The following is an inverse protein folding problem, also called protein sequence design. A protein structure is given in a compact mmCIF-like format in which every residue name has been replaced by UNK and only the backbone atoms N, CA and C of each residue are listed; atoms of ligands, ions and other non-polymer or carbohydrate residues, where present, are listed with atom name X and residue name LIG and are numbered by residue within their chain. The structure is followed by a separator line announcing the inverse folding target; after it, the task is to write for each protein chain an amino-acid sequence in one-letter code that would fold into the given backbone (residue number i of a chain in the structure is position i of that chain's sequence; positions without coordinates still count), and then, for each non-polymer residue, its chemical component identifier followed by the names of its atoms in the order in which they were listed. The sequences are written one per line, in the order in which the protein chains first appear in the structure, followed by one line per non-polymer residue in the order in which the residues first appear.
data_IF_435239021992
#
_entry.id   IF_435239021992
#
_cell.length_a   1.000
_cell.length_b   1.000
_cell.length_c   1.000
_cell.angle_alpha   90.00
_cell.angle_beta   90.00
_cell.angle_gamma   90.00
#
_symmetry.space_group_name_H-M   'P 1'
#
loop_
_entity.id
_entity.type
_entity.pdbx_description
1 polymer ?
#
# COMPACT_ATOMS: atom_id res chain seq x y z
N UNK A 1 -64.11 -36.63 -19.84
CA UNK A 1 -62.68 -36.69 -19.63
C UNK A 1 -62.25 -36.16 -17.87
N UNK A 2 -61.01 -36.72 -17.25
CA UNK A 2 -60.67 -38.45 -17.64
C UNK A 2 -59.82 -37.89 -16.15
N UNK A 3 -59.55 -39.50 -15.68
CA UNK A 3 -58.62 -39.81 -14.68
C UNK A 3 -57.56 -39.01 -14.35
N UNK A 4 -56.75 -39.25 -12.92
CA UNK A 4 -56.35 -40.25 -12.22
C UNK A 4 -55.91 -39.53 -10.79
N UNK A 5 -55.41 -40.44 -9.79
CA UNK A 5 -54.56 -41.52 -9.31
C UNK A 5 -53.50 -40.20 -9.12
N UNK A 6 -52.87 -40.50 -7.71
CA UNK A 6 -52.39 -41.64 -7.02
C UNK A 6 -51.82 -41.31 -5.77
N UNK A 7 -51.44 -40.93 -4.75
CA UNK A 7 -51.39 -42.10 -3.51
C UNK A 7 -49.77 -41.70 -3.92
N UNK A 8 -49.54 -41.80 -2.12
CA UNK A 8 -48.77 -42.45 -0.84
C UNK A 8 -47.20 -41.95 -1.29
N UNK A 9 -45.71 -42.45 -0.96
CA UNK A 9 -45.23 -43.24 0.59
C UNK A 9 -44.33 -42.13 0.75
N UNK A 10 -44.05 -42.17 2.33
CA UNK A 10 -43.23 -42.24 3.28
C UNK A 10 -41.82 -42.83 3.19
N UNK A 11 -41.12 -42.50 4.56
CA UNK A 11 -40.11 -42.86 5.28
C UNK A 11 -39.12 -41.98 5.24
N UNK A 12 -38.95 -42.08 6.96
CA UNK A 12 -37.68 -41.02 7.28
C UNK A 12 -36.50 -42.44 7.60
N UNK A 13 -35.86 -41.61 7.95
CA UNK A 13 -33.78 -42.64 8.53
C UNK A 13 -33.07 -41.55 9.78
N UNK A 14 -33.97 -41.91 10.79
CA UNK A 14 -32.82 -41.16 11.83
C UNK A 14 -31.49 -42.52 11.27
N UNK A 15 -29.89 -41.38 11.24
CA UNK A 15 -29.03 -41.98 11.64
C UNK A 15 -27.80 -41.44 12.28
N UNK A 16 -27.96 -41.55 13.95
CA UNK A 16 -27.11 -41.19 14.45
C UNK A 16 -25.67 -41.81 14.22
N UNK A 17 -24.62 -40.87 14.10
CA UNK A 17 -23.21 -41.49 14.05
C UNK A 17 -22.05 -41.14 15.03
N UNK A 18 -21.78 -41.73 15.92
CA UNK A 18 -21.20 -41.82 17.11
C UNK A 18 -19.65 -41.42 16.92
N UNK A 19 -19.29 -40.35 17.85
CA UNK A 19 -18.18 -40.23 18.67
C UNK A 19 -17.44 -41.92 18.63
N UNK A 20 -15.94 -41.54 17.87
CA UNK A 20 -15.18 -42.61 17.74
C UNK A 20 -13.40 -41.92 18.09
N UNK A 21 -12.63 -41.92 19.12
CA UNK A 21 -11.91 -41.24 20.09
C UNK A 21 -10.49 -42.77 19.62
N UNK A 22 -9.65 -42.51 19.34
CA UNK A 22 -8.26 -43.60 18.67
C UNK A 22 -7.39 -43.00 17.92
N UNK A 23 -6.53 -42.77 17.78
CA UNK A 23 -4.93 -43.13 18.43
C UNK A 23 -3.49 -42.13 18.44
N UNK A 24 -3.04 -41.82 19.40
CA UNK A 24 -1.60 -41.29 18.51
C UNK A 24 -0.77 -42.14 18.54
N UNK A 25 -0.32 -42.19 17.32
CA UNK A 25 0.61 -43.45 16.56
C UNK A 25 2.26 -42.24 16.64
N UNK A 26 2.61 -43.57 17.63
CA UNK A 26 4.50 -43.00 17.78
C UNK A 26 5.12 -43.07 16.48
N UNK A 27 5.38 -42.13 15.27
CA UNK A 27 6.29 -42.43 14.85
C UNK A 27 7.78 -42.97 14.75
N UNK A 28 7.91 -43.59 13.80
CA UNK A 28 9.36 -44.70 13.93
C UNK A 28 10.84 -43.19 13.57
N UNK A 29 11.65 -44.32 14.99
CA UNK A 29 12.99 -43.63 15.06
C UNK A 29 13.76 -43.52 13.73
N UNK A 30 14.30 -41.70 13.08
CA UNK A 30 15.26 -41.70 12.40
C UNK A 30 16.61 -41.77 12.55
N UNK A 31 17.31 -42.93 12.39
CA UNK A 31 18.25 -43.26 11.97
C UNK A 31 19.43 -41.87 12.02
N UNK A 32 20.11 -41.88 13.01
CA UNK A 32 21.38 -40.62 13.00
C UNK A 32 22.46 -40.80 11.75
N UNK A 33 22.27 -40.53 10.65
CA UNK A 33 23.23 -40.20 9.29
C UNK A 33 23.31 -39.01 8.85
N UNK A 34 24.00 -38.32 10.62
CA UNK A 34 24.70 -36.68 10.00
C UNK A 34 25.50 -37.09 8.93
N UNK A 35 25.10 -36.50 7.61
CA UNK A 35 26.21 -35.82 6.29
C UNK A 35 26.45 -34.73 7.33
N UNK A 36 27.53 -33.83 7.20
CA UNK A 36 28.20 -32.80 7.48
C UNK A 36 28.17 -32.09 6.54
N UNK A 37 27.14 -31.17 5.97
CA UNK A 37 27.22 -30.07 5.23
C UNK A 37 27.36 -28.59 5.92
N UNK A 38 28.58 -28.73 6.71
CA UNK A 38 29.18 -27.11 7.38
C UNK A 38 29.05 -25.98 6.44
N UNK A 39 27.81 -25.42 6.43
CA UNK A 39 27.60 -24.43 5.31
C UNK A 39 28.16 -23.20 6.82
N UNK A 40 29.76 -23.23 6.67
CA UNK A 40 30.27 -21.86 7.65
C UNK A 40 29.91 -20.64 7.27
N UNK A 41 28.48 -20.38 8.43
CA UNK A 41 27.74 -18.75 8.17
C UNK A 41 28.59 -18.07 9.30
N UNK A 42 29.44 -17.16 8.69
CA UNK A 42 30.20 -16.27 9.13
C UNK A 42 29.49 -14.78 9.67
N UNK A 43 28.48 -15.24 10.75
CA UNK A 43 28.11 -13.98 11.55
C UNK A 43 28.92 -13.60 11.92
N UNK A 44 29.32 -12.21 11.33
CA UNK A 44 29.71 -11.43 12.04
C UNK A 44 28.73 -10.53 13.22
N UNK A 45 29.08 -10.75 14.35
CA UNK A 45 28.52 -10.36 15.62
C UNK A 45 29.00 -9.03 15.71
N UNK A 46 27.75 -7.52 15.24
CA UNK A 46 27.91 -6.11 15.70
C UNK A 46 27.22 -6.16 16.62
N UNK A 47 27.90 -6.51 17.76
CA UNK A 47 27.33 -6.50 19.16
C UNK A 47 28.00 -4.86 20.07
N UNK A 48 27.80 -4.01 19.04
CA UNK A 48 28.52 -2.80 19.73
C UNK A 48 27.83 -1.34 19.01
N UNK A 49 26.97 -1.20 18.60
CA UNK A 49 26.58 0.28 18.46
C UNK A 49 25.91 0.32 19.17
N UNK A 50 25.91 1.62 20.13
CA UNK A 50 25.26 2.01 21.17
C UNK A 50 24.10 2.89 20.82
N UNK A 51 22.85 2.19 20.38
CA UNK A 51 22.02 3.07 20.38
C UNK A 51 20.86 3.72 21.37
N UNK A 52 21.34 4.93 21.95
CA UNK A 52 20.99 5.46 22.74
C UNK A 52 20.59 6.81 22.44
N UNK A 53 20.12 7.21 21.43
CA UNK A 53 19.53 8.08 20.59
C UNK A 53 17.94 8.38 21.39
N UNK A 54 17.64 8.93 22.36
CA UNK A 54 16.37 9.03 22.86
C UNK A 54 16.38 10.50 22.06
N UNK A 55 15.75 10.29 21.48
CA UNK A 55 14.92 11.69 20.38
C UNK A 55 14.18 12.91 21.85
N UNK A 56 14.61 13.50 22.34
CA UNK A 56 14.22 14.68 23.31
C UNK A 56 13.39 15.13 22.12
N UNK A 57 12.18 15.98 22.45
CA UNK A 57 11.75 16.66 21.35
C UNK A 57 12.04 18.30 21.84
N UNK A 58 12.72 18.55 22.34
CA UNK A 58 13.11 20.00 22.49
C UNK A 58 14.69 20.58 21.64
N UNK A 59 14.84 19.87 21.07
CA UNK A 59 16.40 20.65 20.48
C UNK A 59 15.43 21.00 18.63
N UNK A 60 14.33 21.32 18.06
CA UNK A 60 14.24 22.14 17.30
C UNK A 60 14.82 23.20 17.03
N UNK A 61 16.21 23.23 17.01
CA UNK A 61 17.16 24.75 16.02
C UNK A 61 16.14 24.91 14.96
N UNK A 62 15.28 26.04 15.17
CA UNK A 62 14.71 26.98 14.20
C UNK A 62 15.75 27.07 12.73
N UNK A 63 15.33 25.80 11.96
CA UNK A 63 15.45 26.03 10.53
C UNK A 63 14.64 26.86 10.02
N UNK A 64 15.05 27.95 9.12
CA UNK A 64 13.95 28.61 8.46
C UNK A 64 13.06 27.32 7.31
N UNK A 65 12.12 27.38 7.87
CA UNK A 65 11.27 26.57 6.69
C UNK A 65 11.34 26.63 5.35
N UNK A 66 12.24 26.84 4.49
CA UNK A 66 12.14 27.02 3.00
C UNK A 66 11.19 25.76 2.18
N UNK A 67 10.31 26.59 1.81
CA UNK A 67 9.26 26.10 0.63
C UNK A 67 9.01 24.27 0.50
N UNK A 68 8.38 24.35 1.84
CA UNK A 68 7.25 23.10 1.51
C UNK A 68 8.38 21.62 1.92
N UNK A 69 9.46 21.61 1.38
CA UNK A 69 9.97 20.18 1.46
C UNK A 69 9.88 20.07 0.20
N UNK A 70 9.22 19.91 -0.83
CA UNK A 70 8.97 19.15 -1.59
C UNK A 70 9.51 19.05 -3.10
N UNK A 71 9.97 17.53 -3.32
CA UNK A 71 10.96 17.27 -4.19
C UNK A 71 11.09 18.45 -5.60
N UNK A 72 11.69 18.69 -6.12
CA UNK A 72 11.67 18.93 -7.42
C UNK A 72 11.13 18.13 -8.55
N UNK A 73 9.58 18.22 -9.50
CA UNK A 73 8.91 17.13 -9.89
C UNK A 73 9.90 16.60 -11.31
N UNK A 74 10.85 17.24 -11.94
CA UNK A 74 11.32 17.09 -13.13
C UNK A 74 12.16 15.73 -12.27
N UNK A 75 13.04 15.77 -11.33
CA UNK A 75 13.39 15.22 -10.48
C UNK A 75 13.10 13.43 -10.67
N UNK A 76 11.83 13.42 -9.95
CA UNK A 76 10.60 12.57 -9.26
C UNK A 76 10.42 11.91 -10.55
N UNK A 77 9.73 12.04 -11.60
CA UNK A 77 9.45 11.79 -12.86
C UNK A 77 10.85 10.71 -13.44
N UNK A 78 11.43 11.19 -13.82
CA UNK A 78 13.13 10.29 -13.98
C UNK A 78 12.89 8.87 -13.31
N UNK A 79 13.18 9.23 -12.31
CA UNK A 79 12.93 8.19 -10.63
C UNK A 79 11.58 7.33 -10.90
N UNK A 80 10.85 7.77 -11.21
CA UNK A 80 9.63 7.16 -11.43
C UNK A 80 8.83 5.95 -12.41
N UNK A 81 9.67 6.08 -13.13
CA UNK A 81 9.63 5.08 -14.33
C UNK A 81 10.08 3.71 -13.94
N UNK A 82 11.43 4.12 -13.43
CA UNK A 82 12.59 2.89 -12.74
C UNK A 82 12.28 2.45 -11.56
N UNK A 83 11.34 3.40 -10.60
CA UNK A 83 10.34 2.48 -9.13
C UNK A 83 9.45 2.09 -9.62
N UNK A 84 8.17 2.23 -10.77
CA UNK A 84 7.33 1.34 -11.40
C UNK A 84 7.54 0.38 -11.73
N UNK A 85 8.67 0.49 -12.40
CA UNK A 85 9.37 -0.56 -13.34
C UNK A 85 9.76 -2.02 -12.58
N UNK A 86 10.46 -1.46 -11.07
CA UNK A 86 10.84 -2.28 -10.11
C UNK A 86 9.92 -2.78 -9.24
N UNK A 87 8.83 -1.72 -8.75
CA UNK A 87 8.13 -2.38 -8.04
C UNK A 87 6.66 -3.21 -8.83
N UNK A 88 6.84 -2.95 -10.43
CA UNK A 88 6.14 -4.48 -11.41
C UNK A 88 7.01 -5.50 -11.42
N UNK A 89 8.42 -6.13 -11.36
CA UNK A 89 9.10 -6.66 -11.26
C UNK A 89 9.28 -7.46 -10.23
N UNK A 90 9.04 -7.03 -9.03
CA UNK A 90 9.11 -7.14 -8.03
C UNK A 90 7.62 -7.99 -7.15
N UNK A 91 6.72 -7.45 -8.18
CA UNK A 91 5.19 -7.98 -7.65
C UNK A 91 4.89 -9.65 -8.65
N UNK A 92 5.32 -9.24 -9.71
CA UNK A 92 5.43 -10.11 -10.77
C UNK A 92 6.48 -11.81 -10.17
N UNK A 93 7.34 -11.52 -9.46
CA UNK A 93 8.02 -13.02 -8.58
C UNK A 93 7.07 -13.49 -7.63
N UNK A 94 5.71 -12.94 -7.27
CA UNK A 94 5.63 -13.29 -6.33
C UNK A 94 3.66 -13.99 -6.94
N UNK A 95 3.34 -12.96 -8.05
CA UNK A 95 1.90 -12.98 -9.07
C UNK A 95 1.98 -12.86 -10.29
N UNK A 96 2.39 -13.70 -11.28
CA UNK A 96 2.80 -13.08 -12.47
C UNK A 96 1.76 -12.28 -13.19
N UNK A 97 0.69 -12.74 -13.05
CA UNK A 97 -0.31 -11.54 -13.72
C UNK A 97 -0.90 -10.06 -13.05
N UNK A 98 -0.61 -9.92 -11.75
CA UNK A 98 -0.26 -8.93 -11.04
C UNK A 98 -0.37 -7.63 -12.04
N UNK A 99 -1.09 -6.72 -11.87
CA UNK A 99 -1.51 -5.29 -12.78
C UNK A 99 -1.83 -4.14 -11.95
N UNK A 100 -0.87 -3.12 -12.24
CA UNK A 100 -1.28 -2.38 -11.34
C UNK A 100 -2.36 -1.16 -11.24
N UNK A 101 -3.18 -1.24 -9.89
CA UNK A 101 -4.15 -0.17 -10.09
C UNK A 101 -4.08 0.90 -9.38
N UNK A 102 -3.46 0.80 -8.76
CA UNK A 102 -3.27 2.18 -7.23
C UNK A 102 -1.83 2.56 -6.82
N UNK A 103 -1.47 3.84 -7.10
CA UNK A 103 -0.15 4.11 -6.11
C UNK A 103 -0.58 5.07 -5.01
N UNK A 104 -0.04 4.88 -3.91
CA UNK A 104 -0.57 5.43 -2.95
C UNK A 104 1.11 6.12 -2.32
N UNK A 105 0.89 7.47 -1.87
CA UNK A 105 2.11 7.89 -1.27
C UNK A 105 1.35 8.57 -0.22
N UNK A 106 2.18 8.88 1.12
CA UNK A 106 1.33 9.52 1.91
C UNK A 106 2.89 10.34 2.90
N UNK A 107 2.51 11.52 3.42
CA UNK A 107 3.78 12.20 4.12
C UNK A 107 2.99 12.73 5.33
N UNK A 108 3.60 13.20 6.55
CA UNK A 108 3.69 13.63 7.77
C UNK A 108 4.67 14.61 8.24
N UNK A 109 4.08 15.56 8.04
CA UNK A 109 4.66 16.72 9.00
C UNK A 109 5.53 17.68 7.44
N UNK A 110 5.73 17.19 6.92
CA UNK A 110 6.46 17.28 5.95
C UNK A 110 6.48 16.65 4.58
N UNK A 111 6.78 17.49 3.53
CA UNK A 111 6.63 17.21 1.98
C UNK A 111 7.84 16.67 1.28
N UNK A 112 8.92 16.48 2.45
CA UNK A 112 10.34 15.91 2.15
C UNK A 112 10.07 14.14 1.98
N UNK A 113 10.92 13.91 0.95
CA UNK A 113 10.92 12.27 0.41
C UNK A 113 12.01 12.18 1.70
N UNK A 114 12.68 12.88 2.36
CA UNK A 114 13.68 12.67 3.18
C UNK A 114 13.43 12.24 5.04
N UNK A 115 12.05 13.45 4.84
CA UNK A 115 11.71 13.65 6.40
C UNK A 115 10.46 13.47 6.55
N UNK A 116 9.52 13.39 5.66
CA UNK A 116 8.41 13.45 5.81
C UNK A 116 7.15 12.02 5.29
N UNK A 117 8.17 11.33 3.90
CA UNK A 117 7.60 10.61 3.24
C UNK A 117 7.53 9.13 4.41
N UNK A 118 6.18 8.85 4.65
CA UNK A 118 5.71 7.76 5.62
C UNK A 118 5.56 6.48 4.91
N UNK A 119 5.22 6.29 3.50
CA UNK A 119 4.63 5.10 3.02
C UNK A 119 4.56 5.55 1.36
N UNK A 120 4.81 4.65 0.47
CA UNK A 120 4.46 4.41 -0.86
C UNK A 120 4.51 3.13 -1.32
N UNK A 121 3.26 3.64 -1.28
CA UNK A 121 2.70 1.52 -1.87
C UNK A 121 2.46 2.04 -3.52
N UNK A 122 2.96 0.54 -4.02
CA UNK A 122 2.30 0.28 -5.68
C UNK A 122 1.12 -0.72 -5.59
N UNK A 123 0.22 -0.85 -5.88
CA UNK A 123 -0.86 -1.47 -5.19
C UNK A 123 -1.47 -1.87 -6.30
N UNK A 124 -1.36 -3.91 -6.61
CA UNK A 124 -1.37 -4.75 -7.93
C UNK A 124 -2.62 -5.58 -7.31
N UNK A 125 -3.51 -6.02 -8.05
CA UNK A 125 -4.69 -6.86 -8.17
C UNK A 125 -4.33 -7.56 -9.28
N UNK A 126 -4.72 -9.50 -9.00
CA UNK A 126 -4.68 -10.36 -10.04
C UNK A 126 -5.55 -10.62 -10.61
N UNK A 127 -6.40 -11.50 -11.44
CA UNK A 127 -7.33 -11.89 -11.94
C UNK A 127 -7.17 -13.21 -11.25
N UNK A 128 -6.38 -13.82 -11.15
CA UNK A 128 -6.24 -15.60 -10.57
C UNK A 128 -6.48 -15.08 -9.34
N UNK A 129 -6.20 -14.50 -8.21
CA UNK A 129 -6.59 -14.39 -6.97
C UNK A 129 -7.13 -12.96 -7.00
N UNK A 130 -8.22 -13.10 -7.11
CA UNK A 130 -9.03 -12.11 -6.81
C UNK A 130 -9.69 -11.24 -5.32
N UNK A 131 -8.97 -12.15 -4.48
CA UNK A 131 -9.27 -11.54 -2.77
C UNK A 131 -8.62 -11.04 -2.54
N UNK A 132 -7.11 -10.48 -3.17
CA UNK A 132 -6.21 -9.99 -2.57
C UNK A 132 -5.70 -8.71 -3.18
N UNK A 133 -5.42 -8.24 -2.88
CA UNK A 133 -4.07 -6.65 -3.02
C UNK A 133 -2.86 -7.21 -3.06
N UNK A 134 -1.70 -6.76 -4.05
CA UNK A 134 -0.51 -6.82 -3.79
C UNK A 134 -0.06 -5.23 -3.47
N UNK A 135 0.64 -5.41 -2.39
CA UNK A 135 1.31 -3.98 -2.17
C UNK A 135 2.84 -4.35 -2.12
N UNK A 136 3.45 -3.38 -2.82
CA UNK A 136 4.78 -3.09 -2.76
C UNK A 136 4.55 -1.83 -2.48
N UNK A 137 5.66 -1.70 -0.86
CA UNK A 137 6.47 -0.19 -0.63
C UNK A 137 7.52 -0.10 -1.34
N UNK A 138 7.59 0.74 -2.27
CA UNK A 138 8.84 1.43 -2.54
C UNK A 138 9.53 2.43 -1.56
N UNK A 139 10.43 2.36 -0.60
CA UNK A 139 10.92 2.81 -0.26
C UNK A 139 11.83 3.90 -0.63
N UNK A 140 11.81 5.52 -0.14
CA UNK A 140 12.99 5.87 -0.78
C UNK A 140 13.84 6.62 0.64
N UNK A 141 15.10 7.04 0.39
CA UNK A 141 16.25 6.64 2.00
C UNK A 141 16.98 5.83 2.02
N UNK A 142 16.94 4.54 0.96
CA UNK A 142 17.61 3.62 1.45
C UNK A 142 17.12 2.58 2.25
N UNK A 143 15.63 2.50 2.77
CA UNK A 143 15.30 1.23 3.79
C UNK A 143 15.10 0.40 2.47
N UNK A 144 14.57 -1.21 2.77
CA UNK A 144 14.52 -2.13 2.15
C UNK A 144 12.90 -2.07 1.64
N UNK A 145 12.99 -2.60 0.59
CA UNK A 145 11.53 -2.82 -0.39
C UNK A 145 11.03 -4.14 0.43
N UNK A 146 9.19 -3.41 0.69
CA UNK A 146 8.60 -4.40 1.09
C UNK A 146 7.40 -5.02 0.50
N UNK A 147 7.01 -6.18 0.69
CA UNK A 147 6.08 -6.64 0.18
C UNK A 147 4.81 -7.09 1.10
N UNK A 148 3.87 -6.64 0.74
CA UNK A 148 2.50 -6.97 1.88
C UNK A 148 1.24 -7.50 1.17
N UNK A 149 0.54 -8.82 0.81
CA UNK A 149 -1.05 -9.21 0.91
C UNK A 149 -1.71 -8.64 1.65
N UNK A 150 -2.57 -7.93 0.81
CA UNK A 150 -3.76 -7.24 2.33
C UNK A 150 -5.14 -8.01 0.96
N UNK A 151 -6.14 -8.88 2.56
CA UNK A 151 -7.25 -9.27 1.93
C UNK A 151 -8.24 -7.77 1.50
N UNK A 152 -8.78 -7.50 -0.02
CA UNK A 152 -9.89 -6.80 -0.48
C UNK A 152 -10.51 -6.09 0.64
N UNK A 153 -11.39 -6.86 1.29
CA UNK A 153 -12.05 -6.31 2.56
C UNK A 153 -11.30 -5.16 3.42
N UNK A 154 -9.82 -5.41 3.49
CA UNK A 154 -9.36 -4.63 4.58
C UNK A 154 -8.62 -3.10 3.63
N UNK A 155 -8.76 -3.44 2.39
CA UNK A 155 -8.53 -2.11 1.37
C UNK A 155 -10.00 -1.67 1.48
N UNK A 156 -10.56 -0.86 2.61
CA UNK A 156 -11.94 -0.09 2.05
C UNK A 156 -11.48 1.42 1.16
N UNK A 157 -11.75 0.95 0.21
CA UNK A 157 -11.99 1.99 -1.41
C UNK A 157 -13.23 2.38 -1.40
N UNK A 158 -13.88 3.49 -1.49
CA UNK A 158 -15.20 3.80 -1.88
C UNK A 158 -15.71 3.37 -3.43
N UNK A 159 -14.58 2.93 -3.97
CA UNK A 159 -14.63 2.78 -5.48
C UNK A 159 -14.04 1.77 -6.17
N UNK A 160 -14.48 1.09 -7.05
CA UNK A 160 -13.67 0.05 -8.02
C UNK A 160 -12.66 0.86 -8.29
N UNK A 161 -11.40 -0.09 -8.61
CA UNK A 161 -10.31 0.32 -9.12
C UNK A 161 -10.05 0.09 -10.60
N UNK A 162 -9.91 0.64 -11.50
CA UNK A 162 -9.60 0.41 -12.97
C UNK A 162 -7.91 -0.15 -12.95
N UNK A 163 -7.35 -0.74 -13.69
CA UNK A 163 -5.99 -0.51 -13.74
C UNK A 163 -5.71 0.25 -14.63
N UNK A 164 -4.45 0.65 -14.23
CA UNK A 164 -3.59 2.45 -14.88
C UNK A 164 -2.94 1.85 -15.69
N UNK A 165 -3.01 2.34 -16.92
CA UNK A 165 -2.51 2.44 -18.39
C UNK A 165 -1.21 3.59 -18.15
N UNK A 166 0.22 2.98 -18.21
CA UNK A 166 1.23 4.02 -18.15
C UNK A 166 1.24 4.99 -18.67
N UNK A 167 0.74 4.49 -19.75
CA UNK A 167 0.73 5.86 -21.17
C UNK A 167 0.24 6.95 -21.18
N UNK A 168 -1.07 7.41 -19.67
CA UNK A 168 -1.71 8.26 -19.43
C UNK A 168 -1.10 8.86 -18.31
N UNK A 169 -0.10 8.04 -17.83
CA UNK A 169 0.32 8.57 -16.40
C UNK A 169 1.80 9.40 -17.02
N UNK A 170 1.70 10.79 -17.00
CA UNK A 170 2.40 11.61 -17.53
C UNK A 170 3.08 12.66 -16.44
N UNK A 171 2.08 12.82 -14.98
CA UNK A 171 2.83 13.60 -14.16
C UNK A 171 2.81 12.70 -12.78
N UNK A 172 4.02 13.09 -12.10
CA UNK A 172 4.75 12.71 -11.03
C UNK A 172 3.54 13.17 -9.82
N UNK A 173 3.58 12.26 -8.25
CA UNK A 173 2.92 12.83 -7.04
C UNK A 173 3.56 14.66 -6.96
N UNK A 174 5.01 14.59 -6.88
CA UNK A 174 5.27 15.79 -6.99
C UNK A 174 4.80 16.81 -7.83
N UNK A 175 4.48 16.85 -9.49
CA UNK A 175 3.66 17.38 -9.79
C UNK A 175 2.32 17.37 -8.99
N UNK A 176 1.36 16.30 -8.82
CA UNK A 176 0.17 16.84 -7.99
C UNK A 176 0.51 17.72 -7.28
N UNK A 177 1.34 17.32 -6.00
CA UNK A 177 1.47 18.26 -4.78
C UNK A 177 1.49 19.71 -5.16
N UNK A 178 2.58 19.63 -5.99
CA UNK A 178 3.22 21.39 -6.55
C UNK A 178 1.36 22.54 -6.85
N UNK A 179 0.68 21.65 -7.84
CA UNK A 179 -0.33 22.03 -7.91
C UNK A 179 -1.34 22.16 -6.74
N UNK A 180 -2.02 21.49 -5.98
CA UNK A 180 -2.37 21.63 -4.55
C UNK A 180 -2.03 22.41 -3.69
N UNK A 181 -1.03 22.48 -3.76
CA UNK A 181 -0.29 23.78 -2.79
C UNK A 181 -0.30 24.86 -3.46
N UNK A 182 -0.49 25.28 -4.79
CA UNK A 182 -0.82 26.54 -5.47
C UNK A 182 -2.57 26.47 -5.27
N UNK A 183 -3.26 25.74 -4.60
CA UNK A 183 -4.98 25.60 -4.72
C UNK A 183 -5.42 25.90 -3.28
N UNK A 184 -3.95 25.77 -1.90
CA UNK A 184 -4.53 26.42 -0.50
C UNK A 184 -3.70 24.81 0.22
N UNK A 185 -2.79 24.04 -0.42
CA UNK A 185 -2.27 23.23 0.34
C UNK A 185 -1.01 24.40 1.07
N UNK A 186 -0.41 24.94 0.69
CA UNK A 186 0.71 25.84 1.15
C UNK A 186 -0.13 26.66 2.59
N UNK A 187 -1.41 26.90 2.08
CA UNK A 187 -1.93 27.95 3.34
C UNK A 187 -2.26 26.70 4.64
N UNK A 188 -2.30 25.44 3.83
CA UNK A 188 -3.61 24.87 5.23
C UNK A 188 -1.86 24.21 6.03
N UNK A 189 -0.71 23.85 5.41
CA UNK A 189 0.47 23.61 6.11
C UNK A 189 0.80 24.69 7.15
N UNK A 190 0.49 25.81 6.32
CA UNK A 190 0.80 26.81 7.63
C UNK A 190 -0.51 26.99 8.23
N UNK A 191 -1.03 27.08 8.31
CA UNK A 191 -2.50 26.93 9.55
C UNK A 191 -1.86 25.85 10.26
N UNK A 192 -1.66 24.22 9.56
CA UNK A 192 -1.99 23.39 10.70
C UNK A 192 -0.06 22.85 11.12
N UNK A 193 0.39 22.82 12.24
CA UNK A 193 2.03 22.36 12.59
C UNK A 193 1.82 20.95 12.80
N UNK A 194 0.93 20.40 12.55
CA UNK A 194 0.57 18.87 12.31
C UNK A 194 -0.36 18.40 11.26
N UNK A 195 0.14 17.74 10.63
CA UNK A 195 -0.84 16.72 9.48
C UNK A 195 0.51 15.80 8.35
N UNK A 196 -1.27 15.69 8.03
CA UNK A 196 -0.62 14.48 6.83
C UNK A 196 -1.22 14.18 5.52
N UNK A 197 -0.53 14.61 4.61
CA UNK A 197 -0.65 14.58 3.04
C UNK A 197 -0.34 13.21 2.18
N UNK A 198 -1.77 12.93 1.92
CA UNK A 198 -1.44 11.51 1.20
C UNK A 198 -1.97 12.16 -0.88
N UNK A 199 -1.00 11.35 -1.71
CA UNK A 199 -1.63 11.66 -2.58
C UNK A 199 -1.76 10.21 -3.59
N UNK A 200 -3.02 9.91 -3.74
CA UNK A 200 -3.40 8.67 -4.62
C UNK A 200 -3.89 8.82 -6.09
N UNK A 201 -3.10 7.88 -6.63
CA UNK A 201 -3.09 7.65 -8.62
C UNK A 201 -4.21 6.66 -8.32
N UNK A 202 -4.95 6.68 -8.68
CA UNK A 202 -6.49 6.02 -9.50
C UNK A 202 -7.00 6.35 -10.55
N UNK A 203 -7.90 5.23 -11.12
CA UNK A 203 -8.45 5.57 -11.64
C UNK A 203 -10.56 4.89 -11.08
N UNK A 204 -11.11 5.75 -10.69
CA UNK A 204 -12.17 5.39 -10.16
C UNK A 204 -13.05 5.14 -11.66
N UNK A 205 -13.99 4.08 -11.68
CA UNK A 205 -15.22 4.07 -12.38
C UNK A 205 -15.60 5.43 -13.20
N UNK A 206 -15.63 5.44 -14.27
CA UNK A 206 -16.23 6.71 -14.73
C UNK A 206 -15.62 7.51 -14.84
N UNK A 207 -14.10 7.79 -14.36
CA UNK A 207 -13.51 9.34 -14.30
C UNK A 207 -11.58 9.14 -14.92
N UNK A 208 -11.23 10.11 -14.57
CA UNK A 208 -10.31 10.10 -15.39
C UNK A 208 -9.40 9.47 -14.28
N UNK A 209 -8.06 9.36 -15.11
CA UNK A 209 -6.34 8.83 -13.75
C UNK A 209 -6.15 10.32 -13.60
N UNK A 210 -6.36 10.41 -12.02
CA UNK A 210 -6.32 11.39 -11.82
C UNK A 210 -5.55 11.43 -9.99
N UNK A 211 -4.45 12.11 -9.98
CA UNK A 211 -3.88 12.37 -8.32
C UNK A 211 -5.18 12.51 -7.10
N UNK A 212 -5.61 12.20 -6.37
CA UNK A 212 -6.28 12.54 -5.31
C UNK A 212 -5.50 13.19 -4.43
N UNK A 213 -5.38 14.18 -4.00
CA UNK A 213 -4.50 14.68 -3.04
C UNK A 213 -5.34 15.20 -1.64
N UNK A 214 -4.71 14.65 -0.57
CA UNK A 214 -5.57 14.68 0.87
C UNK A 214 -4.77 15.58 1.78
N UNK A 215 -4.79 16.56 2.38
CA UNK A 215 -3.94 17.06 3.26
C UNK A 215 -5.38 16.85 4.25
N UNK A 216 -4.88 16.54 5.87
CA UNK A 216 -5.33 16.29 7.32
C UNK A 216 -4.98 16.91 8.22
N UNK A 217 -5.48 17.75 8.73
CA UNK A 217 -4.95 18.63 9.78
C UNK A 217 -4.82 16.73 11.09
N UNK A 218 -3.61 17.07 12.01
CA UNK A 218 -3.63 16.32 12.78
C UNK A 218 -3.44 16.74 14.54
N UNK A 219 -3.60 18.28 14.32
CA UNK A 219 -3.63 19.18 15.74
C UNK A 219 -4.98 19.15 16.55
N UNK A 220 -5.79 18.35 15.93
CA UNK A 220 -7.17 17.66 16.41
C UNK A 220 -8.22 19.08 15.96
N UNK A 221 -8.27 19.76 15.31
CA UNK A 221 -8.97 20.88 14.32
C UNK A 221 -10.04 19.83 13.29
N UNK A 222 -9.47 18.64 13.24
CA UNK A 222 -9.78 17.88 11.78
C UNK A 222 -10.42 18.38 10.59
N UNK A 223 -9.45 19.42 10.09
CA UNK A 223 -9.59 20.14 9.49
C UNK A 223 -8.91 19.16 8.35
N UNK A 224 -9.64 19.51 6.95
CA UNK A 224 -9.39 18.58 5.69
C UNK A 224 -8.96 19.19 4.36
N UNK A 225 -8.59 19.16 3.45
CA UNK A 225 -8.55 19.94 2.09
C UNK A 225 -7.94 18.65 1.41
N UNK A 226 -9.09 18.58 0.55
CA UNK A 226 -8.87 17.70 -0.95
C UNK A 226 -8.77 18.39 -2.17
N UNK A 227 -8.12 18.06 -3.23
CA UNK A 227 -8.12 18.08 -4.67
C UNK A 227 -7.52 16.72 -5.38
N UNK A 228 -8.31 16.81 -6.34
CA UNK A 228 -7.93 16.12 -7.30
C UNK A 228 -7.12 16.64 -9.28
N UNK A 229 -6.00 15.66 -9.28
CA UNK A 229 -5.62 16.58 -10.36
C UNK A 229 -4.99 15.30 -11.33
N UNK A 230 -6.01 16.02 -12.86
CA UNK A 230 -5.52 15.30 -14.00
C UNK A 230 -4.10 14.69 -14.27
N UNK A 231 -3.74 13.54 -14.30
CA UNK A 231 -2.50 12.96 -13.99
C UNK A 231 -1.83 13.06 -15.80
N UNK A 232 -2.28 13.46 -16.62
CA UNK A 232 -1.67 14.05 -17.83
C UNK A 232 -2.22 15.37 -17.82
N UNK A 233 -3.03 16.21 -17.77
CA UNK A 233 -3.14 17.96 -17.85
C UNK A 233 -2.62 18.49 -16.91
N UNK A 234 -2.90 17.91 -15.95
CA UNK A 234 -2.47 18.74 -14.59
C UNK A 234 -3.71 19.77 -13.91
N UNK A 235 -5.13 19.77 -14.91
CA UNK A 235 -5.99 20.40 -13.84
C UNK A 235 -6.20 19.91 -12.88
N UNK A 236 -6.44 20.83 -12.07
CA UNK A 236 -6.84 20.81 -10.57
C UNK A 236 -8.51 21.37 -10.28
N UNK A 237 -8.89 20.35 -9.71
CA UNK A 237 -10.03 20.39 -8.54
C UNK A 237 -10.51 20.60 -7.62
N UNK A 238 -10.87 21.07 -7.27
CA UNK A 238 -11.08 21.01 -5.39
C UNK A 238 -12.26 20.14 -5.27
N UNK A 239 -12.24 19.32 -4.06
CA UNK A 239 -13.36 17.98 -3.84
C UNK A 239 -13.80 17.79 -2.46
#
# INVERSE_FOLDING_TARGET
MGRSKAILLLVGIFTTISLVGISCSRGPKADNTAVDNTITNTAIDNTAINNTAVINPTDQTTTTVSGSGLPDPSSIKTSLAAETTNAESAVKTLQPDAILQLVSIKFINSLSDQTGLATNYYIYASASNPNFYYLVNMPRNGERLKRFLMPVEDLDLPFDLLPIPAKYWKLSYADALKAAEQRGGSDFRAKHKTFEVSAILAIPAGQYLSWFVTYRATDGTGDVLKASVDANSGAVSLI
#
